data_IF_533365900915
#
_entry.id   IF_533365900915
#
_cell.length_a   1.000
_cell.length_b   1.000
_cell.length_c   1.000
_cell.angle_alpha   90.00
_cell.angle_beta   90.00
_cell.angle_gamma   90.00
#
_symmetry.space_group_name_H-M   'P 1'
#
loop_
_entity.id
_entity.type
_entity.pdbx_description
1 polymer ?
#
# COMPACT_ATOMS: atom_id res chain seq x y z
N UNK A 1 -18.81 -12.60 -14.83
CA UNK A 1 -18.36 -13.41 -13.88
C UNK A 1 -17.87 -13.13 -12.70
N UNK A 2 -18.12 -14.10 -11.55
CA UNK A 2 -18.59 -13.60 -9.94
C UNK A 2 -16.76 -13.82 -9.48
N UNK A 3 -16.36 -12.35 -9.50
CA UNK A 3 -14.50 -12.34 -9.30
C UNK A 3 -15.04 -13.33 -7.86
N UNK A 4 -14.10 -14.04 -7.53
CA UNK A 4 -13.66 -14.78 -6.38
C UNK A 4 -12.17 -14.28 -5.23
N UNK A 5 -12.41 -13.79 -4.48
CA UNK A 5 -11.08 -13.37 -3.54
C UNK A 5 -10.29 -14.33 -3.62
N UNK A 6 -8.79 -14.61 -3.34
CA UNK A 6 -8.10 -15.72 -3.19
C UNK A 6 -8.50 -15.63 -1.36
N UNK A 7 -8.10 -17.42 -1.63
CA UNK A 7 -8.21 -18.56 -0.41
C UNK A 7 -8.25 -17.86 0.77
N UNK A 8 -9.02 -17.51 2.15
CA UNK A 8 -7.70 -16.62 2.71
C UNK A 8 -8.30 -15.14 3.15
N UNK A 9 -7.97 -14.70 1.60
CA UNK A 9 -8.29 -13.30 1.75
C UNK A 9 -9.18 -12.53 2.42
N UNK A 10 -9.34 -11.60 2.93
CA UNK A 10 -10.59 -10.97 3.98
C UNK A 10 -10.39 -9.29 3.33
N UNK A 11 -11.78 -9.35 2.74
CA UNK A 11 -12.13 -7.29 2.62
C UNK A 11 -12.64 -6.81 4.14
N UNK A 12 -11.28 -6.14 4.48
CA UNK A 12 -11.44 -5.31 5.26
C UNK A 12 -12.01 -3.98 5.26
N UNK A 13 -12.84 -3.39 5.91
CA UNK A 13 -12.99 -2.16 5.97
C UNK A 13 -11.56 -1.42 6.39
N UNK A 14 -11.43 -0.06 5.61
CA UNK A 14 -10.27 0.52 5.98
C UNK A 14 -10.59 2.16 5.53
N UNK A 15 -9.47 3.30 5.91
CA UNK A 15 -9.79 4.24 6.09
C UNK A 15 -8.44 4.80 5.15
N UNK A 16 -7.93 4.43 4.71
CA UNK A 16 -6.51 5.39 4.25
C UNK A 16 -5.81 4.02 3.22
N UNK A 17 -5.27 4.32 1.81
CA UNK A 17 -5.16 3.73 0.96
C UNK A 17 -3.93 2.71 1.10
N UNK A 18 -3.11 3.15 1.65
CA UNK A 18 -1.66 2.76 1.79
C UNK A 18 -1.49 1.70 3.28
N UNK A 19 -2.01 1.88 3.87
CA UNK A 19 -2.17 1.36 5.23
C UNK A 19 -3.27 0.11 5.70
N UNK A 20 -4.51 0.61 4.42
CA UNK A 20 -5.21 -0.35 4.35
C UNK A 20 -5.16 -1.44 3.54
N UNK A 21 -4.45 -1.01 2.30
CA UNK A 21 -3.95 -2.52 1.57
C UNK A 21 -2.66 -3.03 2.23
N UNK A 22 -1.55 -2.24 3.07
CA UNK A 22 -1.09 -3.11 4.19
C UNK A 22 -1.40 -3.52 5.06
N UNK A 23 -2.88 -3.77 6.02
CA UNK A 23 -3.76 -4.40 7.07
C UNK A 23 -3.72 -5.12 6.34
N UNK A 24 -4.77 -5.61 4.73
CA UNK A 24 -5.08 -6.29 4.27
C UNK A 24 -3.62 -7.87 3.71
N UNK A 25 -2.81 -7.43 3.34
CA UNK A 25 -1.73 -8.17 3.25
C UNK A 25 -0.92 -8.85 4.90
N UNK A 26 -1.25 -7.78 5.71
CA UNK A 26 -0.38 -8.42 6.81
C UNK A 26 -1.39 -9.27 7.47
N UNK A 27 -3.33 -9.21 7.42
CA UNK A 27 -4.27 -10.68 8.03
C UNK A 27 -3.85 -11.58 7.07
N UNK A 28 -3.64 -11.22 6.27
CA UNK A 28 -3.43 -12.49 5.09
C UNK A 28 -2.87 -13.28 5.33
N UNK A 29 -1.52 -12.85 5.66
CA UNK A 29 -0.48 -13.67 6.25
C UNK A 29 -0.14 -13.65 8.27
N UNK A 30 -1.48 -14.51 8.36
CA UNK A 30 -1.50 -14.26 9.60
C UNK A 30 -1.01 -13.19 10.77
N UNK A 31 -0.70 -11.74 10.32
CA UNK A 31 -0.48 -10.45 11.45
C UNK A 31 -1.69 -10.03 11.83
N UNK A 32 -1.98 -10.04 12.46
CA UNK A 32 -3.48 -9.08 12.57
C UNK A 32 -2.99 -7.63 13.49
N UNK A 33 -2.69 -6.86 12.66
CA UNK A 33 -2.11 -5.38 12.77
C UNK A 33 -3.45 -4.46 12.73
N UNK A 34 -3.77 -3.94 13.75
CA UNK A 34 -4.79 -2.64 13.17
C UNK A 34 -3.84 -1.70 12.14
N UNK A 35 -4.89 -1.24 11.27
CA UNK A 35 -4.20 0.37 10.57
C UNK A 35 -3.52 1.31 11.26
N UNK A 36 -4.26 1.65 12.19
CA UNK A 36 -3.40 3.06 13.06
C UNK A 36 -2.23 2.36 13.71
N UNK A 37 -1.99 1.26 14.14
CA UNK A 37 -0.55 0.69 14.52
C UNK A 37 0.30 0.37 13.09
N UNK A 38 -0.47 0.34 12.19
CA UNK A 38 0.36 0.08 10.80
C UNK A 38 1.08 1.89 10.95
N UNK A 39 0.50 2.27 11.05
CA UNK A 39 0.36 3.94 10.67
C UNK A 39 1.44 4.40 11.61
N UNK A 40 1.31 3.94 12.57
CA UNK A 40 2.05 4.18 14.25
C UNK A 40 3.55 4.17 13.85
N UNK A 41 3.86 2.56 13.68
CA UNK A 41 5.10 1.49 13.78
C UNK A 41 5.74 1.82 12.46
N UNK A 42 4.79 2.62 11.34
CA UNK A 42 5.83 2.76 9.99
C UNK A 42 5.92 4.19 10.22
N UNK A 43 5.70 5.10 11.01
CA UNK A 43 6.44 6.43 11.66
C UNK A 43 5.73 7.37 10.64
N UNK A 44 4.49 7.09 10.48
CA UNK A 44 3.55 7.30 8.96
C UNK A 44 2.79 8.48 9.21
N UNK A 45 2.92 9.17 10.93
CA UNK A 45 1.73 10.24 10.98
C UNK A 45 3.41 11.91 10.64
N UNK A 46 2.33 12.58 9.92
CA UNK A 46 2.95 13.80 9.95
C UNK A 46 1.92 14.64 9.32
N UNK A 47 2.56 15.92 8.43
CA UNK A 47 1.94 17.02 8.68
C UNK A 47 2.19 17.68 7.30
N UNK A 48 1.45 17.82 5.96
CA UNK A 48 1.99 18.23 4.70
C UNK A 48 0.67 19.71 4.27
N UNK A 49 1.34 20.59 4.67
CA UNK A 49 0.49 21.87 4.00
C UNK A 49 1.25 22.15 2.56
N UNK A 50 0.54 21.77 1.34
CA UNK A 50 0.57 22.25 0.12
C UNK A 50 -0.29 23.35 -0.02
N UNK A 51 0.32 24.94 -0.69
CA UNK A 51 -0.52 25.40 -1.24
C UNK A 51 0.11 26.16 -2.52
N UNK A 52 -1.05 26.03 -3.76
CA UNK A 52 -0.44 25.98 -5.03
C UNK A 52 -1.13 27.36 -5.54
N UNK A 53 -0.95 28.43 -6.17
CA UNK A 53 -1.56 29.80 -6.54
C UNK A 53 -2.81 28.99 -7.49
N UNK A 54 -4.28 29.17 -6.79
CA UNK A 54 -5.25 29.55 -7.98
C UNK A 54 -6.07 27.59 -7.56
N UNK A 55 -5.25 27.05 -6.68
CA UNK A 55 -6.02 26.04 -6.24
C UNK A 55 -6.02 26.03 -4.83
N UNK A 56 -7.46 24.88 -4.32
CA UNK A 56 -7.04 25.00 -2.79
C UNK A 56 -6.17 24.23 -2.12
N UNK A 57 -6.00 24.17 -0.80
CA UNK A 57 -4.79 23.84 0.09
C UNK A 57 -4.62 22.54 -0.12
N UNK A 58 -4.03 21.83 -0.10
CA UNK A 58 -3.60 19.73 -0.20
C UNK A 58 -3.08 20.17 1.40
N UNK A 59 -4.24 19.05 2.21
CA UNK A 59 -3.51 18.92 3.34
C UNK A 59 -3.33 17.74 3.75
N UNK A 60 -2.42 17.11 3.93
CA UNK A 60 -1.70 15.36 4.34
C UNK A 60 -1.62 15.18 5.63
N UNK A 61 -2.09 14.29 6.17
CA UNK A 61 -1.87 13.98 7.38
C UNK A 61 0.01 12.37 7.84
N UNK A 62 0.07 12.13 6.76
CA UNK A 62 0.45 11.34 6.25
C UNK A 62 1.94 11.20 5.69
N UNK A 63 2.89 10.73 6.52
CA UNK A 63 4.91 11.22 6.11
C UNK A 63 5.22 9.96 6.15
N UNK A 64 6.82 10.06 6.10
CA UNK A 64 7.18 8.61 5.82
C UNK A 64 7.12 8.45 4.49
N UNK A 65 7.70 8.94 3.45
CA UNK A 65 7.34 8.49 1.99
C UNK A 65 8.48 7.43 1.34
N UNK A 66 8.83 6.68 1.03
CA UNK A 66 9.83 6.69 0.48
C UNK A 66 10.62 6.90 -1.12
N UNK A 67 12.04 7.61 -0.26
CA UNK A 67 12.57 8.33 -0.86
C UNK A 67 13.99 7.99 -1.02
N UNK A 68 14.64 8.54 -1.77
CA UNK A 68 16.70 8.47 -1.62
C UNK A 68 17.23 8.64 -0.33
N UNK A 69 17.72 7.45 -0.19
CA UNK A 69 17.91 7.99 1.75
C UNK A 69 17.48 7.58 2.69
N UNK A 70 15.42 7.44 2.21
CA UNK A 70 14.38 6.95 3.59
C UNK A 70 13.83 6.17 3.37
N UNK A 71 13.55 5.34 4.42
CA UNK A 71 12.95 4.21 4.38
C UNK A 71 11.70 4.16 4.47
N UNK A 72 10.69 3.92 3.65
CA UNK A 72 9.24 4.21 3.42
C UNK A 72 8.75 3.83 4.53
N UNK A 73 7.36 3.94 4.65
CA UNK A 73 6.19 3.53 5.80
C UNK A 73 6.53 2.16 5.72
N UNK A 74 5.84 1.31 4.46
CA UNK A 74 5.62 0.00 4.09
C UNK A 74 7.27 -1.02 4.79
N UNK A 75 8.32 -0.21 4.49
CA UNK A 75 9.45 -0.87 4.50
C UNK A 75 9.75 -0.98 6.34
N UNK A 76 9.92 0.40 6.74
CA UNK A 76 10.03 0.76 8.42
C UNK A 76 8.89 -0.11 9.36
N UNK A 77 7.62 -0.51 8.96
CA UNK A 77 6.50 -1.28 9.57
C UNK A 77 7.08 -2.58 9.65
N UNK A 78 7.01 -2.97 8.18
CA UNK A 78 7.71 -4.68 8.19
C UNK A 78 9.44 -4.80 9.05
N UNK A 79 9.71 -3.89 8.89
CA UNK A 79 11.49 -4.26 9.78
C UNK A 79 10.90 -3.77 11.42
N UNK A 80 10.21 -3.76 11.59
CA UNK A 80 10.02 -3.52 13.36
C UNK A 80 8.89 -4.56 13.18
N UNK A 81 8.18 -5.18 12.50
CA UNK A 81 7.11 -5.95 13.43
C UNK A 81 7.87 -7.26 12.62
N UNK A 82 9.03 -7.08 12.44
CA UNK A 82 9.93 -8.86 11.58
C UNK A 82 9.27 -9.30 10.30
N UNK A 83 8.24 -8.59 9.55
CA UNK A 83 7.80 -8.84 7.87
C UNK A 83 8.75 -8.01 7.05
N UNK A 84 9.44 -9.31 6.28
CA UNK A 84 9.74 -8.80 5.21
C UNK A 84 8.73 -7.81 3.82
N UNK A 85 9.58 -6.98 3.42
CA UNK A 85 8.94 -5.76 2.69
C UNK A 85 9.47 -6.02 1.38
N UNK A 86 9.22 -6.25 0.20
CA UNK A 86 10.18 -5.71 -0.77
C UNK A 86 9.21 -5.08 -2.09
N UNK A 87 9.93 -4.04 -2.13
CA UNK A 87 9.18 -3.06 -3.25
C UNK A 87 9.95 -3.22 -4.77
N UNK A 88 8.84 -3.91 -5.76
CA UNK A 88 9.15 -4.26 -6.99
C UNK A 88 8.85 -2.90 -8.05
N UNK A 89 9.76 -2.42 -8.74
CA UNK A 89 9.57 -0.97 -9.90
C UNK A 89 9.98 -0.94 -10.96
N UNK A 90 8.98 -1.26 -12.41
CA UNK A 90 9.82 -1.47 -14.10
C UNK A 90 8.92 -0.18 -14.31
N UNK A 91 9.26 0.35 -15.72
CA UNK A 91 8.88 0.93 -16.77
C UNK A 91 8.09 0.15 -17.58
N UNK A 92 8.29 -1.21 -17.49
CA UNK A 92 7.46 -2.49 -18.02
C UNK A 92 6.23 -2.72 -17.88
N UNK A 93 4.94 -2.39 -18.90
CA UNK A 93 3.43 -1.97 -18.33
C UNK A 93 3.57 -4.05 -18.16
N UNK A 94 3.83 -4.83 -19.37
CA UNK A 94 4.20 -6.35 -19.58
C UNK A 94 4.73 -7.01 -18.66
N UNK A 95 6.02 -6.63 -17.93
CA UNK A 95 6.85 -7.16 -16.80
C UNK A 95 5.98 -7.13 -15.65
N UNK A 96 5.37 -6.03 -15.21
CA UNK A 96 4.44 -5.70 -13.84
C UNK A 96 3.42 -6.34 -14.21
N UNK A 97 2.72 -6.53 -15.11
CA UNK A 97 1.22 -7.35 -15.29
C UNK A 97 1.57 -8.81 -15.25
N UNK A 98 2.91 -9.07 -16.03
CA UNK A 98 2.68 -10.38 -15.51
C UNK A 98 3.37 -11.27 -14.44
N UNK A 99 4.34 -10.19 -13.31
CA UNK A 99 5.03 -10.48 -11.96
C UNK A 99 3.64 -10.39 -11.22
N UNK A 100 2.58 -9.82 -11.29
CA UNK A 100 1.17 -9.34 -10.78
C UNK A 100 0.76 -10.66 -10.99
N UNK A 101 0.58 -11.15 -11.89
CA UNK A 101 -0.69 -12.52 -12.24
C UNK A 101 0.68 -13.68 -11.76
N UNK A 102 1.63 -13.84 -11.62
CA UNK A 102 2.48 -15.00 -10.95
C UNK A 102 2.46 -14.98 -9.52
N UNK A 103 2.65 -13.53 -8.88
CA UNK A 103 2.35 -14.06 -7.80
C UNK A 103 0.60 -14.30 -7.33
N UNK A 104 -0.52 -13.78 -8.03
CA UNK A 104 -1.70 -13.73 -7.47
C UNK A 104 -1.67 -15.43 -7.75
N UNK A 105 -1.55 -16.13 -8.82
CA UNK A 105 -1.50 -17.40 -8.81
C UNK A 105 -0.92 -18.47 -7.92
N UNK A 106 0.69 -17.91 -7.22
CA UNK A 106 0.89 -18.36 -6.31
C UNK A 106 -0.18 -18.07 -5.03
N UNK A 107 -1.06 -17.58 -5.18
CA UNK A 107 -2.05 -17.27 -3.97
C UNK A 107 -1.30 -16.18 -2.87
N UNK A 108 -0.51 -15.10 -3.49
CA UNK A 108 -0.05 -13.83 -2.56
C UNK A 108 -0.92 -13.28 -3.30
N UNK A 109 -1.55 -12.18 -2.28
CA UNK A 109 -2.36 -10.34 -2.41
C UNK A 109 -0.90 -9.85 -2.50
N UNK A 110 -1.24 -8.89 -3.92
CA UNK A 110 -0.31 -8.17 -4.22
C UNK A 110 -0.86 -6.65 -3.64
N UNK A 111 0.14 -5.74 -3.17
CA UNK A 111 0.28 -3.98 -3.36
C UNK A 111 0.56 -3.63 -4.56
N UNK A 112 -0.36 -2.83 -5.19
CA UNK A 112 0.54 -2.15 -6.34
C UNK A 112 0.11 -0.70 -5.96
N UNK A 113 0.98 0.37 -6.39
CA UNK A 113 0.76 1.58 -6.59
C UNK A 113 0.42 2.40 -7.90
N UNK A 114 -0.93 2.96 -7.80
CA UNK A 114 -1.51 3.36 -9.11
C UNK A 114 -1.81 4.80 -8.63
N UNK A 115 -1.96 5.18 -10.02
CA UNK A 115 -2.82 6.71 -10.30
C UNK A 115 -4.36 6.09 -10.52
N UNK A 116 -5.13 7.27 -9.45
CA UNK A 116 -6.32 6.37 -9.54
C UNK A 116 -7.42 7.32 -10.94
N UNK A 117 -6.59 8.57 -10.90
CA UNK A 117 -7.17 8.86 -12.25
C UNK A 117 -7.11 8.53 -13.48
N UNK A 118 -6.13 7.17 -13.85
CA UNK A 118 -6.47 6.06 -15.04
C UNK A 118 -7.30 5.23 -14.81
N UNK A 119 -7.93 4.40 -13.30
CA UNK A 119 -9.22 3.82 -13.64
C UNK A 119 -10.42 4.11 -14.45
N UNK A 120 -11.02 3.01 -15.12
CA UNK A 120 -12.23 3.48 -15.84
C UNK A 120 -13.16 3.70 -15.10
N UNK A 121 -13.55 3.93 -13.65
CA UNK A 121 -14.46 3.66 -12.58
C UNK A 121 -13.96 5.54 -12.36
N UNK A 122 -13.02 6.10 -12.56
CA UNK A 122 -13.08 7.79 -11.87
C UNK A 122 -12.96 8.75 -12.88
#
# INVERSE_FOLDING_TARGET
>A
MTLKPLAGFKSLTTHHCVTGSMRHVYVYNDHDISEEMLLGIGSGVGMIYWHMKGAPPLLGGRANFERPGEEGLEKTTGRRTGVMVESYTTSSARKAERTLLEMLDAGQPVMIQCDMGFLPYF
#
